data_IF_474306438124
#
_entry.id   IF_474306438124
#
_cell.length_a   1.000
_cell.length_b   1.000
_cell.length_c   1.000
_cell.angle_alpha   90.00
_cell.angle_beta   90.00
_cell.angle_gamma   90.00
#
_symmetry.space_group_name_H-M   'P 1'
#
loop_
_entity.id
_entity.type
_entity.pdbx_description
1 polymer ?
#
# COMPACT_ATOMS: atom_id res chain seq x y z
N UNK A 1 7.00 23.05 -16.49
CA UNK A 1 8.10 21.93 -17.24
C UNK A 1 7.87 20.71 -16.24
N UNK A 2 7.06 19.51 -16.94
CA UNK A 2 7.05 18.30 -16.24
C UNK A 2 7.97 17.65 -16.20
N UNK A 3 8.56 16.90 -15.18
CA UNK A 3 9.51 16.49 -14.97
C UNK A 3 9.06 14.80 -15.15
N UNK A 4 9.38 14.19 -16.22
CA UNK A 4 9.40 12.72 -16.72
C UNK A 4 10.43 12.01 -16.32
N UNK A 5 10.12 11.36 -15.01
CA UNK A 5 10.94 10.11 -14.98
C UNK A 5 11.61 9.36 -15.61
N UNK A 6 12.65 8.88 -16.30
CA UNK A 6 13.06 7.89 -17.24
C UNK A 6 12.97 6.56 -16.37
N UNK A 7 12.03 5.62 -17.01
CA UNK A 7 12.33 4.60 -16.19
C UNK A 7 13.48 3.91 -16.76
N UNK A 8 13.84 2.66 -15.83
CA UNK A 8 15.36 1.91 -16.52
C UNK A 8 14.62 1.00 -17.17
N UNK A 9 15.73 0.55 -18.19
CA UNK A 9 15.28 -0.16 -19.47
C UNK A 9 15.03 -1.74 -18.41
N UNK A 10 14.08 -2.08 -19.34
CA UNK A 10 14.11 -3.64 -18.71
C UNK A 10 13.96 -4.39 -20.17
N UNK A 11 15.19 -5.23 -20.25
CA UNK A 11 15.08 -5.83 -21.25
C UNK A 11 14.52 -7.54 -21.08
N UNK A 12 13.81 -7.96 -21.85
CA UNK A 12 13.09 -9.50 -22.14
C UNK A 12 14.10 -10.84 -22.67
N UNK A 13 15.15 -10.81 -22.01
CA UNK A 13 15.84 -12.19 -22.27
C UNK A 13 15.63 -13.18 -21.56
N UNK A 14 15.16 -14.16 -22.51
CA UNK A 14 14.47 -15.42 -22.13
C UNK A 14 16.13 -16.29 -22.27
N UNK A 15 16.17 -17.18 -20.88
CA UNK A 15 17.40 -17.93 -20.59
C UNK A 15 17.22 -19.04 -21.52
N UNK A 16 17.59 -19.71 -22.01
CA UNK A 16 17.61 -21.32 -22.46
C UNK A 16 17.71 -22.30 -22.14
N UNK A 17 17.59 -22.64 -20.54
CA UNK A 17 18.00 -23.91 -19.61
C UNK A 17 16.75 -23.20 -18.36
N UNK A 18 16.78 -22.38 -18.66
CA UNK A 18 15.51 -22.08 -16.90
C UNK A 18 14.54 -22.58 -17.26
N UNK A 19 13.94 -23.10 -16.29
CA UNK A 19 12.45 -23.45 -16.16
C UNK A 19 11.20 -22.98 -15.80
N UNK A 20 11.75 -21.89 -14.83
CA UNK A 20 10.86 -21.13 -14.12
C UNK A 20 10.03 -20.03 -15.34
N UNK A 21 9.12 -19.40 -14.25
CA UNK A 21 8.55 -17.87 -14.91
C UNK A 21 9.76 -16.60 -14.86
N UNK A 22 9.52 -16.26 -15.91
CA UNK A 22 10.24 -15.00 -15.57
C UNK A 22 12.05 -15.38 -15.98
N UNK A 23 12.59 -14.03 -15.91
CA UNK A 23 13.78 -13.79 -16.18
C UNK A 23 15.11 -14.09 -14.64
N UNK A 24 15.86 -14.86 -14.75
CA UNK A 24 16.53 -15.49 -13.59
C UNK A 24 17.68 -14.13 -13.62
N UNK A 25 17.86 -13.13 -14.86
CA UNK A 25 19.11 -12.56 -14.64
C UNK A 25 18.28 -10.78 -14.38
N UNK A 26 17.12 -10.64 -14.00
CA UNK A 26 16.35 -9.60 -13.59
C UNK A 26 17.29 -8.74 -12.64
N UNK A 27 17.62 -7.47 -12.86
CA UNK A 27 18.02 -6.75 -11.91
C UNK A 27 16.93 -6.47 -10.87
N UNK A 28 16.46 -7.49 -10.11
CA UNK A 28 15.54 -7.08 -9.14
C UNK A 28 15.93 -7.09 -7.88
N UNK A 29 15.57 -6.70 -6.83
CA UNK A 29 15.83 -7.22 -5.17
C UNK A 29 14.87 -8.29 -4.98
N UNK A 30 15.34 -9.20 -4.11
CA UNK A 30 14.63 -10.73 -3.68
C UNK A 30 13.51 -10.08 -3.17
N UNK A 31 13.37 -8.98 -2.47
CA UNK A 31 12.30 -8.81 -1.72
C UNK A 31 11.51 -7.95 -2.33
N UNK A 32 11.97 -7.19 -3.61
CA UNK A 32 11.31 -6.58 -4.04
C UNK A 32 9.60 -6.80 -4.41
N UNK A 33 9.11 -8.12 -4.91
CA UNK A 33 7.95 -8.88 -4.43
C UNK A 33 7.14 -8.16 -3.76
N UNK A 34 7.74 -8.13 -2.44
CA UNK A 34 6.93 -8.40 -1.04
C UNK A 34 6.64 -6.82 -0.93
N UNK A 35 7.51 -5.83 -1.38
CA UNK A 35 7.02 -4.44 -0.95
C UNK A 35 6.34 -3.66 -1.69
N UNK A 36 5.29 -3.25 -0.45
CA UNK A 36 3.83 -2.71 -0.31
C UNK A 36 4.22 -1.05 -1.05
N UNK A 37 5.64 -0.93 -0.16
CA UNK A 37 5.83 1.05 -0.24
C UNK A 37 6.60 1.41 -1.16
N UNK A 38 7.58 0.62 -2.10
CA UNK A 38 8.61 0.91 -3.16
C UNK A 38 8.31 0.53 -4.03
N UNK A 39 6.87 0.14 -4.62
CA UNK A 39 6.64 -0.32 -6.20
C UNK A 39 6.51 0.97 -7.07
N UNK A 40 6.44 0.63 -8.42
CA UNK A 40 6.67 1.85 -9.16
C UNK A 40 5.44 2.74 -9.14
N UNK A 41 6.33 3.91 -8.87
CA UNK A 41 4.94 5.24 -9.30
C UNK A 41 3.21 4.99 -9.10
N UNK A 42 3.16 4.64 -8.16
CA UNK A 42 1.14 4.50 -7.84
C UNK A 42 0.85 5.93 -7.63
N UNK A 43 -0.29 6.29 -8.78
CA UNK A 43 -0.55 7.42 -8.49
C UNK A 43 -1.55 7.64 -7.11
N UNK A 44 -2.00 8.87 -6.67
CA UNK A 44 -2.94 9.15 -5.47
C UNK A 44 -4.01 8.39 -5.25
N UNK A 45 -4.86 7.85 -6.52
CA UNK A 45 -5.87 6.99 -6.01
C UNK A 45 -5.29 5.24 -6.08
N UNK A 46 -4.24 4.88 -6.45
CA UNK A 46 -3.60 3.54 -5.88
C UNK A 46 -3.10 3.62 -4.88
N UNK A 47 -2.59 5.13 -4.58
CA UNK A 47 -1.79 5.00 -2.90
C UNK A 47 -3.67 4.69 -2.05
N UNK A 48 -4.12 5.26 -1.93
CA UNK A 48 -5.82 5.69 -1.52
C UNK A 48 -6.17 4.16 -1.19
N UNK A 49 -6.49 3.70 -2.29
CA UNK A 49 -7.12 2.22 -2.58
C UNK A 49 -6.30 1.25 -1.80
N UNK A 50 -4.97 1.29 -2.06
CA UNK A 50 -3.97 0.27 -0.98
C UNK A 50 -4.42 0.65 0.12
N UNK A 51 -3.83 1.65 0.85
CA UNK A 51 -4.46 2.58 2.16
C UNK A 51 -5.59 2.06 2.90
N UNK A 52 -7.01 1.73 1.94
CA UNK A 52 -8.36 1.44 2.38
C UNK A 52 -8.08 -0.35 2.20
N UNK A 53 -7.58 -0.92 1.53
CA UNK A 53 -7.64 -2.35 1.61
C UNK A 53 -6.32 -3.13 3.00
N UNK A 54 -5.31 -2.51 2.79
CA UNK A 54 -4.82 -2.51 4.51
C UNK A 54 -5.60 -2.22 5.57
N UNK A 55 -5.93 -1.19 5.67
CA UNK A 55 -6.91 -0.82 6.71
C UNK A 55 -8.50 -1.59 7.20
N UNK A 56 -8.44 -2.13 6.29
CA UNK A 56 -9.76 -3.38 6.26
C UNK A 56 -9.16 -4.70 6.28
N UNK A 57 -7.59 -4.85 6.66
CA UNK A 57 -7.14 -5.98 7.11
C UNK A 57 -7.64 -7.35 5.96
N UNK A 58 -7.58 -6.74 4.55
CA UNK A 58 -8.12 -7.79 3.73
C UNK A 58 -7.12 -8.48 3.36
N UNK A 59 -5.77 -8.21 3.64
CA UNK A 59 -4.32 -8.90 3.78
C UNK A 59 -4.44 -10.15 4.72
N UNK A 60 -5.58 -10.70 5.43
CA UNK A 60 -5.68 -11.69 6.56
C UNK A 60 -5.93 -13.33 5.85
N UNK A 61 -6.15 -12.71 4.32
CA UNK A 61 -6.26 -13.70 3.34
C UNK A 61 -5.54 -13.53 2.33
N UNK A 62 -4.80 -15.00 2.43
CA UNK A 62 -3.70 -15.42 1.29
C UNK A 62 -4.53 -16.31 0.27
N UNK A 63 -4.51 -15.67 -1.00
CA UNK A 63 -5.21 -16.59 -1.70
C UNK A 63 -3.67 -17.48 -3.01
N UNK A 64 -3.55 -18.95 -3.08
CA UNK A 64 -2.59 -19.49 -3.90
C UNK A 64 -3.16 -20.71 -4.19
N UNK A 65 -3.15 -20.57 -5.61
CA UNK A 65 -3.59 -21.38 -6.87
C UNK A 65 -5.48 -21.62 -6.87
N UNK A 66 -5.59 -20.75 -6.98
CA UNK A 66 -6.97 -20.28 -6.52
C UNK A 66 -8.13 -20.51 -5.47
N UNK A 67 -6.91 -21.51 -3.99
CA UNK A 67 -7.64 -21.64 -2.77
C UNK A 67 -7.19 -20.34 -1.94
N UNK A 68 -7.98 -20.59 -0.96
CA UNK A 68 -8.08 -18.87 -0.23
C UNK A 68 -7.63 -19.49 1.68
N UNK A 69 -6.36 -19.23 1.80
CA UNK A 69 -6.50 -19.82 2.77
C UNK A 69 -6.27 -18.25 4.10
N UNK A 70 -7.08 -18.37 5.35
CA UNK A 70 -7.30 -17.25 6.17
C UNK A 70 -5.61 -17.90 7.40
N UNK A 71 -4.82 -16.77 7.36
CA UNK A 71 -4.10 -16.45 8.30
C UNK A 71 -4.44 -16.04 9.68
N UNK A 72 -4.62 -17.13 10.55
CA UNK A 72 -4.96 -16.52 11.96
C UNK A 72 -4.56 -15.15 12.53
N UNK A 73 -5.40 -14.30 13.15
CA UNK A 73 -5.65 -12.65 13.38
C UNK A 73 -4.35 -12.70 14.44
N UNK A 74 -3.33 -12.12 14.35
CA UNK A 74 -2.54 -11.44 15.41
C UNK A 74 -3.86 -10.54 15.80
N UNK A 75 -4.35 -10.13 16.80
CA UNK A 75 -5.24 -9.33 17.76
C UNK A 75 -4.23 -8.33 17.84
N UNK A 76 -4.40 -7.29 16.80
CA UNK A 76 -3.12 -6.40 16.24
C UNK A 76 -3.96 -4.51 16.12
N UNK A 77 -4.23 -4.50 17.75
CA UNK A 77 -4.68 -2.86 17.60
C UNK A 77 -3.79 -2.06 16.76
N UNK A 78 -3.29 -2.20 16.08
CA UNK A 78 -2.79 -1.70 14.57
C UNK A 78 -3.34 -0.72 14.01
N UNK A 79 -5.26 -1.13 13.64
CA UNK A 79 -6.15 -0.26 12.49
C UNK A 79 -6.59 0.34 14.06
N UNK A 80 -6.76 0.47 15.32
CA UNK A 80 -7.07 1.78 16.10
C UNK A 80 -6.14 2.51 16.26
N UNK A 81 -4.64 2.23 16.56
CA UNK A 81 -3.82 3.30 16.54
C UNK A 81 -4.14 4.11 15.31
N UNK A 82 -4.05 3.42 14.36
CA UNK A 82 -4.25 4.28 13.09
C UNK A 82 -4.87 5.49 13.14
N UNK A 83 -6.14 5.00 13.62
CA UNK A 83 -7.70 5.55 13.69
C UNK A 83 -7.15 6.74 14.44
N UNK A 84 -6.81 6.69 15.83
CA UNK A 84 -6.45 7.30 16.93
C UNK A 84 -5.56 8.64 16.19
N UNK A 85 -4.65 8.25 15.59
CA UNK A 85 -3.27 9.02 14.64
C UNK A 85 -3.99 10.12 13.62
N UNK A 86 -4.75 9.70 13.14
CA UNK A 86 -5.97 10.18 12.07
C UNK A 86 -6.81 11.22 12.92
N UNK A 87 -7.20 10.71 13.81
CA UNK A 87 -8.11 11.81 14.45
C UNK A 87 -7.58 12.88 15.18
N UNK A 88 -5.64 12.73 15.87
CA UNK A 88 -5.41 13.76 16.17
C UNK A 88 -4.60 14.76 15.47
N UNK A 89 -4.32 14.16 13.96
CA UNK A 89 -4.24 14.76 13.13
C UNK A 89 -4.97 15.69 12.45
N UNK A 90 -6.38 15.61 12.53
CA UNK A 90 -7.54 15.71 12.09
C UNK A 90 -7.56 17.18 12.81
N UNK A 91 -7.68 16.96 14.37
CA UNK A 91 -8.06 17.72 15.65
C UNK A 91 -7.07 18.95 15.26
N UNK A 92 -5.43 18.37 14.95
CA UNK A 92 -4.00 19.68 15.00
C UNK A 92 -4.82 20.56 13.91
N UNK A 93 -4.80 20.13 12.71
CA UNK A 93 -4.98 20.63 11.63
C UNK A 93 -6.28 21.66 11.74
N UNK A 94 -7.53 21.26 11.85
CA UNK A 94 -8.68 22.14 12.62
C UNK A 94 -8.22 23.48 13.88
N UNK A 95 -7.66 22.90 14.56
CA UNK A 95 -6.58 23.83 15.28
C UNK A 95 -6.19 24.93 14.80
N UNK A 96 -5.28 25.08 14.00
CA UNK A 96 -4.56 25.76 13.03
C UNK A 96 -5.16 26.51 12.46
N UNK A 97 -6.19 26.31 11.36
CA UNK A 97 -6.81 27.22 10.78
C UNK A 97 -8.13 27.45 11.80
N UNK A 98 -8.44 27.31 12.94
CA UNK A 98 -9.57 27.99 14.05
C UNK A 98 -10.84 28.14 13.33
N UNK A 99 -10.80 26.57 12.77
CA UNK A 99 -12.40 26.32 12.06
C UNK A 99 -13.10 25.48 13.51
N UNK A 100 -14.11 26.17 13.68
CA UNK A 100 -14.96 26.42 14.30
C UNK A 100 -15.92 25.04 14.54
N UNK A 101 -15.59 24.12 15.62
CA UNK A 101 -16.35 22.75 15.48
C UNK A 101 -18.16 22.91 15.89
N UNK A 102 -18.21 24.09 16.66
CA UNK A 102 -20.20 23.97 16.68
C UNK A 102 -21.08 23.85 15.55
N UNK A 103 -20.16 24.01 14.52
CA UNK A 103 -21.00 23.81 12.95
C UNK A 103 -21.71 22.29 12.78
N UNK A 104 -20.86 21.03 13.72
CA UNK A 104 -21.28 20.09 13.75
C UNK A 104 -22.54 19.66 15.06
N UNK A 105 -22.62 20.72 15.72
CA UNK A 105 -23.71 19.83 17.12
C UNK A 105 -25.10 20.70 16.24
N UNK A 106 -25.33 19.57 15.92
CA UNK A 106 -27.27 19.41 15.55
C UNK A 106 -28.02 20.28 16.73
N UNK A 107 -28.83 21.20 16.17
CA UNK A 107 -29.78 22.23 17.59
C UNK A 107 -31.05 20.78 17.91
#
# INVERSE_FOLDING_TARGET
MAIIKRKNKKFDYKPRYYKGEGNPYAIKHKFDEFRSSTGSDSGLKAKINGAISDLKGEQNILKIDDETYQLEETETNSNKVVLYIIAILVLIFLFIIDFDLSIFSKK
#
